data_IF_492499502714
#
_entry.id   IF_492499502714
#
_cell.length_a   1.000
_cell.length_b   1.000
_cell.length_c   1.000
_cell.angle_alpha   90.00
_cell.angle_beta   90.00
_cell.angle_gamma   90.00
#
_symmetry.space_group_name_H-M   'P 1'
#
loop_
_entity.id
_entity.type
_entity.pdbx_description
1 polymer ?
#
# COMPACT_ATOMS: atom_id res chain seq x y z
N UNK A 1 52.41 -92.57 -4.39
CA UNK A 1 52.51 -91.14 -3.54
C UNK A 1 52.33 -90.01 -4.93
N UNK A 2 52.54 -89.69 -5.86
CA UNK A 2 52.76 -89.25 -7.24
C UNK A 2 51.16 -88.66 -7.03
N UNK A 3 49.86 -89.51 -7.57
CA UNK A 3 48.57 -89.33 -7.38
C UNK A 3 47.61 -88.63 -6.87
N UNK A 4 48.17 -88.93 -5.40
CA UNK A 4 48.11 -87.85 -4.73
C UNK A 4 48.21 -86.47 -4.70
N UNK A 5 49.28 -85.96 -4.94
CA UNK A 5 50.15 -84.72 -4.95
C UNK A 5 49.03 -84.28 -6.52
N UNK A 6 49.14 -84.73 -7.58
CA UNK A 6 48.62 -84.41 -8.66
C UNK A 6 47.02 -84.30 -8.49
N UNK A 7 46.52 -84.71 -7.26
CA UNK A 7 44.61 -84.23 -7.32
C UNK A 7 44.67 -83.51 -6.24
N UNK A 8 45.73 -83.41 -5.37
CA UNK A 8 45.67 -82.06 -4.24
C UNK A 8 45.87 -80.87 -5.35
N UNK A 9 46.70 -81.04 -6.31
CA UNK A 9 47.25 -79.70 -7.18
C UNK A 9 46.13 -79.15 -8.03
N UNK A 10 45.47 -80.01 -8.59
CA UNK A 10 44.19 -79.71 -9.40
C UNK A 10 43.15 -79.60 -8.53
N UNK A 11 42.68 -79.96 -7.03
CA UNK A 11 41.76 -78.99 -5.94
C UNK A 11 42.42 -78.04 -5.80
N UNK A 12 43.48 -77.43 -5.56
CA UNK A 12 43.84 -76.07 -5.10
C UNK A 12 44.14 -75.60 -6.36
N UNK A 13 44.21 -75.88 -7.69
CA UNK A 13 44.30 -74.75 -8.56
C UNK A 13 42.52 -74.64 -8.98
N UNK A 14 42.07 -75.55 -8.99
CA UNK A 14 40.46 -75.49 -9.49
C UNK A 14 39.59 -74.41 -8.23
N UNK A 15 40.23 -74.46 -7.04
CA UNK A 15 39.60 -73.71 -5.60
C UNK A 15 40.12 -72.29 -5.94
N UNK A 16 41.66 -72.38 -6.52
CA UNK A 16 42.57 -70.52 -6.63
C UNK A 16 41.27 -69.97 -7.93
N UNK A 17 41.21 -70.78 -8.79
CA UNK A 17 40.56 -70.15 -10.12
C UNK A 17 38.83 -69.83 -9.23
N UNK A 18 38.33 -70.84 -8.73
CA UNK A 18 37.30 -70.28 -8.49
C UNK A 18 36.89 -69.32 -7.57
N UNK A 19 37.82 -69.01 -6.51
CA UNK A 19 38.00 -67.90 -5.81
C UNK A 19 38.62 -66.57 -6.35
N UNK A 20 39.10 -66.51 -7.81
CA UNK A 20 39.64 -65.40 -8.36
C UNK A 20 38.24 -65.16 -9.09
N UNK A 21 37.59 -65.99 -10.00
CA UNK A 21 36.61 -65.63 -10.56
C UNK A 21 34.92 -64.78 -9.27
N UNK A 22 34.83 -65.27 -8.07
CA UNK A 22 34.27 -64.62 -7.15
C UNK A 22 34.47 -63.64 -6.86
N UNK A 23 35.81 -63.30 -6.67
CA UNK A 23 36.59 -61.66 -6.53
C UNK A 23 36.31 -60.98 -7.98
N UNK A 24 36.30 -61.05 -8.72
CA UNK A 24 36.35 -60.37 -10.07
C UNK A 24 34.55 -60.36 -10.09
N UNK A 25 33.31 -61.25 -9.70
CA UNK A 25 32.17 -60.94 -9.92
C UNK A 25 31.82 -59.69 -9.24
N UNK A 26 32.35 -60.24 -7.93
CA UNK A 26 31.95 -58.96 -7.13
C UNK A 26 32.21 -57.86 -6.65
N UNK A 27 33.93 -57.83 -7.41
CA UNK A 27 34.44 -56.68 -7.91
C UNK A 27 33.73 -55.51 -9.18
N UNK A 28 33.34 -56.70 -10.21
CA UNK A 28 32.43 -55.88 -11.27
C UNK A 28 30.83 -55.69 -10.54
N UNK A 29 30.27 -56.24 -9.35
CA UNK A 29 28.77 -56.08 -9.69
C UNK A 29 28.97 -54.46 -8.30
N UNK A 30 30.39 -54.14 -7.91
CA UNK A 30 30.59 -53.11 -7.23
C UNK A 30 30.93 -51.79 -7.75
N UNK A 31 31.44 -52.19 -8.52
CA UNK A 31 32.01 -51.37 -10.15
C UNK A 31 30.58 -51.12 -10.56
N UNK A 32 29.79 -51.44 -11.42
CA UNK A 32 28.37 -51.43 -11.50
C UNK A 32 27.71 -50.08 -11.17
N UNK A 33 27.61 -50.75 -9.69
CA UNK A 33 26.85 -50.00 -8.66
C UNK A 33 27.35 -48.42 -8.81
N UNK A 34 28.75 -48.42 -8.44
CA UNK A 34 29.35 -47.06 -8.18
C UNK A 34 28.91 -46.57 -9.56
N UNK A 35 28.99 -47.08 -10.96
CA UNK A 35 28.73 -46.24 -12.16
C UNK A 35 27.97 -45.59 -11.84
N UNK A 36 26.42 -46.39 -11.62
CA UNK A 36 25.14 -46.30 -11.64
C UNK A 36 24.70 -44.79 -10.71
N UNK A 37 25.16 -44.79 -9.62
CA UNK A 37 25.26 -43.77 -8.71
C UNK A 37 25.75 -42.50 -9.26
N UNK A 38 27.08 -42.53 -9.92
CA UNK A 38 27.76 -41.54 -10.95
C UNK A 38 27.08 -40.54 -11.33
N UNK A 39 26.46 -41.57 -12.19
CA UNK A 39 25.51 -41.09 -13.22
C UNK A 39 24.23 -40.28 -13.30
N UNK A 40 23.69 -41.36 -11.92
CA UNK A 40 22.70 -40.58 -11.17
C UNK A 40 22.36 -39.40 -10.87
N UNK A 41 23.79 -39.19 -10.28
CA UNK A 41 24.27 -37.89 -9.42
C UNK A 41 24.30 -37.00 -10.44
N UNK A 42 25.24 -37.24 -11.66
CA UNK A 42 25.78 -36.03 -12.68
C UNK A 42 24.45 -35.60 -13.44
N UNK A 43 23.47 -36.52 -13.11
CA UNK A 43 22.31 -36.24 -13.96
C UNK A 43 21.17 -35.23 -13.48
N UNK A 44 21.28 -35.25 -12.08
CA UNK A 44 20.77 -34.47 -11.69
C UNK A 44 21.63 -33.14 -10.98
N UNK A 45 22.99 -33.23 -11.16
CA UNK A 45 23.56 -31.87 -10.99
C UNK A 45 23.42 -30.87 -12.40
N UNK A 46 23.54 -31.91 -13.55
CA UNK A 46 23.02 -31.14 -14.77
C UNK A 46 21.37 -30.57 -14.77
N UNK A 47 20.48 -31.32 -14.49
CA UNK A 47 19.31 -30.78 -13.88
C UNK A 47 19.26 -29.23 -13.54
N UNK A 48 20.02 -29.37 -12.40
CA UNK A 48 19.86 -28.39 -11.07
C UNK A 48 20.72 -27.30 -11.80
N UNK A 49 21.63 -27.36 -12.56
CA UNK A 49 22.23 -26.46 -13.28
C UNK A 49 21.33 -25.81 -14.98
N UNK A 50 20.82 -26.43 -15.56
CA UNK A 50 19.27 -25.85 -16.42
C UNK A 50 18.72 -25.24 -15.90
N UNK A 51 17.63 -25.78 -14.77
CA UNK A 51 17.48 -25.04 -13.49
C UNK A 51 17.64 -23.83 -13.33
N UNK A 52 18.83 -23.24 -12.71
CA UNK A 52 19.24 -22.44 -12.23
C UNK A 52 19.23 -21.52 -13.67
N UNK A 53 19.87 -21.63 -14.77
CA UNK A 53 19.73 -21.06 -15.44
C UNK A 53 18.92 -20.63 -16.71
N UNK A 54 17.35 -21.02 -16.65
CA UNK A 54 16.06 -21.43 -16.70
C UNK A 54 15.45 -20.52 -15.69
N UNK A 55 16.33 -20.12 -14.40
CA UNK A 55 15.69 -19.36 -13.47
C UNK A 55 16.02 -17.96 -13.26
N UNK A 56 17.37 -17.92 -14.04
CA UNK A 56 18.39 -16.31 -13.85
C UNK A 56 17.82 -15.66 -15.19
N UNK A 57 17.59 -16.51 -16.72
CA UNK A 57 16.99 -15.60 -17.67
C UNK A 57 15.12 -15.11 -17.53
N UNK A 58 14.22 -15.84 -16.17
CA UNK A 58 13.30 -15.13 -16.32
C UNK A 58 13.19 -13.62 -14.85
N UNK A 59 14.58 -14.13 -13.88
CA UNK A 59 14.59 -13.25 -13.32
C UNK A 59 15.21 -11.92 -14.00
N UNK A 60 16.34 -12.13 -15.38
CA UNK A 60 16.94 -11.22 -16.06
C UNK A 60 15.49 -10.66 -17.03
N UNK A 61 14.73 -11.58 -17.72
CA UNK A 61 13.42 -10.90 -18.33
C UNK A 61 12.19 -9.87 -17.17
N UNK A 62 12.12 -10.57 -15.89
CA UNK A 62 11.25 -9.71 -15.05
C UNK A 62 12.12 -8.03 -14.67
N UNK A 63 13.27 -8.27 -14.41
CA UNK A 63 13.86 -7.47 -14.17
C UNK A 63 14.30 -6.18 -15.51
N UNK A 64 14.32 -6.63 -16.62
CA UNK A 64 13.81 -5.67 -17.55
C UNK A 64 12.29 -5.19 -17.99
N UNK A 65 11.37 -5.65 -17.30
CA UNK A 65 9.78 -5.41 -17.37
C UNK A 65 10.12 -4.10 -16.79
N UNK A 66 10.48 -4.87 -15.13
CA UNK A 66 10.70 -3.62 -14.31
C UNK A 66 10.81 -2.33 -14.43
N UNK A 67 11.96 -2.48 -15.27
CA UNK A 67 12.85 -1.21 -15.43
C UNK A 67 12.32 -0.35 -16.13
N UNK A 68 11.25 -1.03 -17.46
CA UNK A 68 10.72 -0.19 -18.47
C UNK A 68 8.99 -0.14 -17.79
N UNK A 69 8.98 -0.19 -16.62
CA UNK A 69 7.93 -0.11 -15.81
C UNK A 69 8.08 1.45 -15.12
N UNK A 70 9.22 1.29 -14.57
CA UNK A 70 9.88 2.71 -13.97
C UNK A 70 9.97 3.42 -14.80
N UNK A 71 10.74 3.74 -15.90
CA UNK A 71 11.09 4.61 -16.80
C UNK A 71 9.28 4.96 -17.58
N UNK A 72 8.68 4.26 -17.71
CA UNK A 72 7.00 4.19 -18.28
C UNK A 72 6.51 5.35 -17.07
N UNK A 73 6.33 5.09 -15.85
CA UNK A 73 5.63 5.91 -14.26
C UNK A 73 6.77 7.01 -14.88
N UNK A 74 7.85 7.10 -14.49
CA UNK A 74 8.80 8.97 -14.66
C UNK A 74 8.24 9.50 -15.57
N UNK A 75 7.87 8.86 -17.30
CA UNK A 75 7.09 9.91 -18.26
C UNK A 75 6.21 10.31 -17.49
N UNK A 76 5.11 9.54 -16.94
CA UNK A 76 3.77 10.11 -16.45
C UNK A 76 3.69 10.35 -15.33
N UNK A 77 4.86 10.79 -14.62
CA UNK A 77 4.95 11.38 -13.36
C UNK A 77 5.35 12.61 -14.07
N UNK A 78 6.10 13.09 -14.94
CA UNK A 78 6.76 14.21 -15.32
C UNK A 78 5.61 14.76 -16.17
N UNK A 79 4.74 14.02 -17.08
CA UNK A 79 3.64 14.94 -17.62
C UNK A 79 2.46 15.27 -16.69
N UNK A 80 2.16 14.25 -15.71
CA UNK A 80 1.57 14.83 -14.89
C UNK A 80 1.96 16.42 -13.93
N UNK A 81 3.09 16.42 -13.26
CA UNK A 81 4.13 17.54 -12.92
C UNK A 81 3.49 18.69 -13.70
N UNK A 82 3.76 18.75 -15.28
CA UNK A 82 3.61 19.51 -16.15
C UNK A 82 2.40 20.31 -16.14
N UNK A 83 1.28 19.49 -16.65
CA UNK A 83 0.12 20.02 -16.08
C UNK A 83 -0.82 20.40 -14.96
N UNK A 84 -0.07 19.77 -13.93
CA UNK A 84 0.03 20.49 -12.69
C UNK A 84 0.38 21.83 -12.81
N UNK A 85 1.44 22.32 -13.34
CA UNK A 85 1.76 23.45 -13.41
C UNK A 85 1.09 24.69 -14.23
N UNK A 86 0.75 23.94 -15.53
CA UNK A 86 -0.31 24.42 -16.59
C UNK A 86 -1.73 25.61 -15.78
N UNK A 87 -2.19 24.57 -15.31
CA UNK A 87 -3.11 24.80 -14.48
C UNK A 87 -3.39 25.89 -12.86
N UNK A 88 -2.25 25.64 -12.33
CA UNK A 88 -2.16 26.85 -11.71
C UNK A 88 -1.15 28.24 -12.30
N UNK A 89 -0.63 27.98 -13.73
CA UNK A 89 -0.84 29.28 -14.59
C UNK A 89 -2.34 29.62 -14.93
N UNK A 90 -3.09 28.82 -14.83
CA UNK A 90 -3.97 29.20 -15.65
C UNK A 90 -5.09 29.40 -14.26
N UNK A 91 -5.02 28.81 -13.62
CA UNK A 91 -5.56 29.86 -12.00
C UNK A 91 -5.34 31.14 -11.75
N UNK A 92 -4.48 31.38 -12.09
CA UNK A 92 -3.36 32.59 -11.68
C UNK A 92 -3.98 33.54 -13.09
N UNK A 93 -4.15 33.11 -14.31
CA UNK A 93 -4.72 34.35 -15.36
C UNK A 93 -6.56 34.30 -15.04
N UNK A 94 -7.23 33.11 -14.68
CA UNK A 94 -8.11 33.71 -13.92
C UNK A 94 -9.02 34.69 -13.33
N UNK A 95 -7.50 34.40 -12.14
CA UNK A 95 -7.53 35.55 -11.14
C UNK A 95 -7.64 36.80 -11.57
N UNK A 96 -6.92 36.97 -12.49
CA UNK A 96 -6.20 38.38 -13.48
C UNK A 96 -7.55 38.83 -13.49
N UNK A 97 -7.91 37.74 -14.74
CA UNK A 97 -8.85 38.54 -15.67
C UNK A 97 -10.32 38.84 -14.89
N UNK A 98 -10.49 37.90 -13.50
CA UNK A 98 -11.63 38.82 -12.66
C UNK A 98 -11.38 39.51 -11.76
N UNK A 99 -10.20 39.95 -11.16
CA UNK A 99 -9.90 41.46 -10.23
C UNK A 99 -10.16 42.40 -12.13
N UNK A 100 -9.70 42.39 -13.50
CA UNK A 100 -9.74 42.95 -13.98
C UNK A 100 -11.46 43.48 -14.29
N UNK A 101 -12.21 42.18 -14.46
CA UNK A 101 -13.64 42.33 -14.67
C UNK A 101 -14.18 43.56 -13.31
N UNK A 102 -13.95 43.18 -12.62
CA UNK A 102 -14.41 43.88 -11.26
C UNK A 102 -14.19 45.10 -10.98
N UNK A 103 -12.81 45.75 -11.38
CA UNK A 103 -12.19 47.18 -11.73
C UNK A 103 -13.31 47.60 -13.10
N UNK A 104 -13.29 47.03 -14.09
CA UNK A 104 -14.10 47.68 -15.13
C UNK A 104 -15.70 47.81 -14.51
N UNK A 105 -16.42 46.57 -13.94
CA UNK A 105 -17.41 46.95 -13.18
C UNK A 105 -17.57 47.92 -11.71
N UNK A 106 -16.71 48.64 -11.29
CA UNK A 106 -16.31 49.41 -10.40
C UNK A 106 -16.22 50.66 -10.98
N UNK A 107 -15.32 50.98 -11.92
CA UNK A 107 -15.33 52.44 -12.94
C UNK A 107 -16.51 52.60 -13.61
N UNK A 108 -17.41 51.98 -14.15
CA UNK A 108 -18.81 52.02 -14.51
C UNK A 108 -19.62 52.58 -13.77
N UNK A 109 -19.48 52.30 -12.29
CA UNK A 109 -20.77 52.33 -10.89
C UNK A 109 -20.06 53.87 -10.50
N UNK A 110 -18.82 54.56 -10.60
CA UNK A 110 -18.65 55.56 -10.47
C UNK A 110 -18.55 56.72 -11.39
N UNK A 111 -18.71 56.90 -12.89
CA UNK A 111 -18.81 57.51 -14.01
C UNK A 111 -20.69 57.96 -13.70
N UNK A 112 -21.61 57.24 -13.45
CA UNK A 112 -22.26 57.61 -13.60
C UNK A 112 -23.37 58.64 -12.48
N UNK A 113 -22.57 59.43 -11.44
CA UNK A 113 -22.75 60.20 -10.37
C UNK A 113 -22.79 61.55 -10.62
N UNK A 114 -23.42 62.15 -12.00
CA UNK A 114 -23.49 63.60 -11.88
C UNK A 114 -24.05 64.37 -12.10
N UNK A 115 -24.76 65.36 -11.17
CA UNK A 115 -26.25 66.02 -11.58
C UNK A 115 -28.00 65.22 -11.97
N UNK A 116 -28.60 65.51 -10.47
CA UNK A 116 -29.38 66.79 -10.34
C UNK A 116 -29.88 66.96 -8.91
N UNK A 117 -30.21 68.35 -8.72
CA UNK A 117 -31.15 68.75 -8.05
C UNK A 117 -31.89 68.19 -7.00
N UNK A 118 -31.70 68.62 -5.37
CA UNK A 118 -32.44 69.52 -4.19
C UNK A 118 -33.90 68.77 -4.22
N UNK A 119 -34.25 68.10 -3.17
CA UNK A 119 -35.54 68.75 -2.24
C UNK A 119 -35.29 67.88 -0.86
N UNK A 120 -35.57 69.33 0.22
CA UNK A 120 -36.40 69.40 1.07
C UNK A 120 -36.19 67.88 2.28
N UNK A 121 -35.39 68.27 3.95
CA UNK A 121 -35.74 68.21 5.16
C UNK A 121 -36.95 67.54 5.54
N UNK A 122 -36.45 66.49 6.27
CA UNK A 122 -37.03 66.16 7.62
C UNK A 122 -35.90 65.66 8.77
N UNK A 123 -35.12 65.14 9.56
CA UNK A 123 -35.31 65.77 11.30
C UNK A 123 -35.22 64.44 11.96
N UNK A 124 -34.23 64.67 12.33
CA UNK A 124 -33.82 63.69 13.51
C UNK A 124 -32.95 61.97 13.62
N UNK A 125 -32.07 61.77 14.18
CA UNK A 125 -31.84 60.72 15.34
C UNK A 125 -30.07 59.82 14.82
N UNK A 126 -29.28 60.33 15.38
CA UNK A 126 -28.12 59.96 16.34
C UNK A 126 -28.25 58.58 16.73
N UNK A 127 -27.61 58.07 16.76
CA UNK A 127 -26.13 57.48 16.97
C UNK A 127 -25.93 55.81 17.02
N UNK A 128 -25.24 55.45 15.77
CA UNK A 128 -24.10 54.35 16.13
C UNK A 128 -24.47 53.03 16.58
N UNK A 129 -23.90 51.87 16.56
CA UNK A 129 -22.59 51.13 15.78
C UNK A 129 -22.90 49.62 15.54
N UNK A 130 -22.71 48.98 15.14
CA UNK A 130 -22.91 47.54 14.57
C UNK A 130 -22.46 46.38 13.47
N UNK A 131 -21.54 46.15 13.03
CA UNK A 131 -21.26 45.43 11.88
C UNK A 131 -21.93 43.98 11.32
N UNK A 132 -21.30 43.96 10.22
CA UNK A 132 -21.70 42.02 9.76
C UNK A 132 -22.98 41.63 9.65
N UNK A 133 -23.29 41.03 8.36
CA UNK A 133 -24.20 39.93 8.21
C UNK A 133 -24.57 39.56 6.52
N UNK A 134 -24.02 38.60 6.22
CA UNK A 134 -24.44 38.03 4.72
C UNK A 134 -25.76 38.21 4.12
N UNK A 135 -26.23 38.50 2.86
CA UNK A 135 -27.49 38.09 2.01
C UNK A 135 -27.21 37.35 1.36
N UNK A 136 -28.26 36.28 1.21
CA UNK A 136 -27.82 35.11 -0.10
C UNK A 136 -28.98 35.02 -0.83
N UNK A 137 -29.02 34.54 -2.19
CA UNK A 137 -29.48 34.88 -3.43
C UNK A 137 -29.49 33.46 -3.97
N UNK A 138 -30.07 32.09 -3.50
CA UNK A 138 -31.02 31.73 -3.93
C UNK A 138 -31.36 31.57 -5.50
N UNK A 139 -31.41 29.89 -5.71
CA UNK A 139 -31.54 29.49 -6.95
C UNK A 139 -32.56 28.52 -7.33
N UNK A 140 -33.47 28.07 -7.40
CA UNK A 140 -34.66 27.32 -7.57
C UNK A 140 -34.42 25.39 -7.65
N UNK A 141 -34.85 25.02 -7.00
CA UNK A 141 -34.44 23.50 -7.26
C UNK A 141 -36.08 22.83 -7.52
N UNK A 142 -35.74 22.14 -8.80
CA UNK A 142 -37.42 21.66 -9.20
C UNK A 142 -37.98 19.99 -8.62
N UNK A 143 -39.37 19.64 -7.92
CA UNK A 143 -39.64 18.74 -7.55
C UNK A 143 -39.84 17.44 -7.86
N UNK A 144 -39.35 16.52 -6.98
CA UNK A 144 -40.04 15.17 -6.79
C UNK A 144 -39.53 14.54 -5.83
N UNK A 145 -40.71 14.53 -4.49
CA UNK A 145 -41.64 13.28 -4.49
C UNK A 145 -40.91 11.64 -4.38
N UNK A 146 -40.81 10.50 -3.76
CA UNK A 146 -41.63 10.49 -2.62
C UNK A 146 -40.94 10.15 -1.16
N UNK A 147 -41.02 10.01 0.17
CA UNK A 147 -42.13 10.09 0.80
C UNK A 147 -42.81 9.29 2.26
N UNK A 148 -42.57 9.55 3.46
CA UNK A 148 -42.91 9.03 4.96
C UNK A 148 -41.76 7.95 5.16
N UNK A 149 -41.61 7.92 6.54
CA UNK A 149 -42.00 8.00 7.71
C UNK A 149 -41.56 8.41 8.91
N UNK A 150 -42.43 9.31 9.68
CA UNK A 150 -41.91 10.15 11.19
C UNK A 150 -42.27 9.10 12.23
N UNK A 151 -41.56 8.93 13.19
CA UNK A 151 -41.48 8.47 14.57
C UNK A 151 -40.36 9.58 15.09
N UNK A 152 -40.96 9.86 16.46
CA UNK A 152 -40.20 10.90 17.34
C UNK A 152 -40.87 10.60 18.73
N UNK A 153 -39.50 10.37 19.08
CA UNK A 153 -39.61 10.57 20.71
C UNK A 153 -38.34 11.76 21.19
N UNK A 154 -38.46 12.13 22.47
CA UNK A 154 -38.00 13.71 22.83
C UNK A 154 -36.55 12.84 24.16
N UNK A 155 -35.83 13.19 24.43
CA UNK A 155 -35.04 13.85 24.86
C UNK A 155 -35.26 12.80 26.26
N UNK A 156 -33.60 13.08 27.27
CA UNK A 156 -32.64 13.95 27.18
C UNK A 156 -31.07 13.57 27.34
N UNK A 157 -30.40 14.97 26.87
CA UNK A 157 -29.11 14.72 26.91
C UNK A 157 -28.53 14.53 28.33
N UNK A 158 -27.36 14.38 28.50
CA UNK A 158 -26.10 15.15 29.56
C UNK A 158 -25.47 15.17 28.43
N UNK A 159 -24.83 16.43 28.16
CA UNK A 159 -22.98 16.60 28.02
C UNK A 159 -22.02 16.04 28.19
N UNK A 160 -21.22 15.37 27.45
CA UNK A 160 -19.73 14.70 27.59
C UNK A 160 -19.19 15.79 26.39
N UNK A 161 -18.83 16.62 26.46
CA UNK A 161 -17.71 17.21 25.32
C UNK A 161 -16.52 16.50 24.83
N UNK A 162 -16.57 15.91 23.71
CA UNK A 162 -15.11 16.03 22.92
C UNK A 162 -15.21 15.91 21.45
N UNK A 163 -15.19 16.80 20.76
CA UNK A 163 -15.18 16.81 19.51
C UNK A 163 -14.28 15.86 18.71
N UNK A 164 -14.33 14.59 18.08
CA UNK A 164 -13.42 13.99 17.58
C UNK A 164 -12.92 14.60 16.09
N UNK A 165 -12.33 15.71 15.95
CA UNK A 165 -11.54 16.28 14.82
C UNK A 165 -10.69 15.10 14.22
N UNK A 166 -10.90 14.23 14.06
CA UNK A 166 -9.61 13.42 12.77
C UNK A 166 -9.24 13.67 12.08
N UNK A 167 -9.17 14.94 11.45
CA UNK A 167 -8.39 15.89 10.32
C UNK A 167 -7.49 16.43 10.37
N UNK A 168 -6.49 15.82 11.12
CA UNK A 168 -4.93 17.04 11.10
C UNK A 168 -4.06 16.07 11.68
N UNK A 169 -3.40 15.65 10.36
CA UNK A 169 -2.22 16.04 9.82
C UNK A 169 -1.98 16.73 8.97
N UNK A 170 -1.48 18.01 8.64
CA UNK A 170 -1.14 18.82 7.62
C UNK A 170 0.42 18.60 7.64
N UNK A 171 1.13 17.31 6.20
CA UNK A 171 2.09 17.33 5.94
C UNK A 171 2.53 18.71 4.89
N UNK A 172 2.91 19.37 6.21
CA UNK A 172 3.49 20.96 5.02
C UNK A 172 4.75 20.96 4.15
N UNK A 173 4.28 19.88 3.69
CA UNK A 173 5.40 19.90 2.27
C UNK A 173 5.24 20.99 1.18
N UNK A 174 5.31 21.52 0.05
CA UNK A 174 4.78 22.80 -0.25
C UNK A 174 4.73 22.34 -1.81
N UNK A 175 3.57 21.75 -2.03
CA UNK A 175 2.72 21.13 -3.09
C UNK A 175 1.82 19.72 -3.52
N UNK A 176 0.80 20.15 -3.79
CA UNK A 176 -0.45 18.76 -4.19
C UNK A 176 -1.17 18.39 -3.37
N UNK A 177 -1.50 19.34 -2.37
CA UNK A 177 -2.80 18.59 -1.31
C UNK A 177 -3.41 18.21 -1.79
N UNK A 178 -4.00 18.10 -3.64
CA UNK A 178 -5.22 17.53 -3.93
C UNK A 178 -4.87 16.05 -4.64
N UNK A 179 -3.23 15.94 -4.73
CA UNK A 179 -2.61 14.33 -5.02
C UNK A 179 -3.49 13.36 -4.11
N UNK A 180 -2.54 13.63 -2.60
CA UNK A 180 -2.30 13.01 -1.97
C UNK A 180 -3.48 12.65 -1.15
N UNK A 181 -4.28 13.53 -1.23
CA UNK A 181 -5.67 13.11 -0.72
C UNK A 181 -6.67 12.42 -1.93
N UNK A 182 -6.27 12.67 -2.95
CA UNK A 182 -7.11 11.95 -4.38
C UNK A 182 -6.52 9.99 -3.87
N UNK A 183 -5.46 9.93 -4.17
CA UNK A 183 -4.37 8.88 -3.87
C UNK A 183 -4.56 8.09 -2.30
N UNK A 184 -4.83 8.77 -1.28
CA UNK A 184 -5.38 8.21 -0.47
C UNK A 184 -6.63 7.49 -0.38
N UNK A 185 -7.80 8.49 -0.58
CA UNK A 185 -9.15 8.44 -1.05
C UNK A 185 -9.32 6.65 -1.68
N UNK A 186 -8.71 6.66 -2.84
CA UNK A 186 -8.56 5.50 -4.06
C UNK A 186 -7.67 4.67 -3.18
N UNK A 187 -6.80 4.23 -2.83
CA UNK A 187 -6.61 3.59 -1.17
C UNK A 187 -7.45 3.20 -0.43
N UNK A 188 -8.02 4.23 0.40
CA UNK A 188 -8.74 3.72 0.99
C UNK A 188 -9.89 2.87 0.69
N UNK A 189 -10.66 2.87 -0.36
CA UNK A 189 -11.84 2.42 -1.48
C UNK A 189 -11.24 1.15 -1.77
N UNK A 190 -10.31 1.02 -2.33
CA UNK A 190 -9.33 0.02 -2.70
C UNK A 190 -9.28 -1.39 -1.64
N UNK A 191 -8.86 -0.69 -0.44
CA UNK A 191 -8.41 -1.97 0.45
C UNK A 191 -9.44 -1.57 1.78
N UNK A 192 -10.86 -1.07 1.43
CA UNK A 192 -11.92 -0.73 2.57
C UNK A 192 -11.20 -0.35 3.85
N UNK A 193 -10.57 0.10 4.44
CA UNK A 193 -9.95 0.39 5.52
C UNK A 193 -9.44 2.17 4.92
N UNK A 194 -9.62 2.65 6.41
CA UNK A 194 -9.08 4.30 6.23
C UNK A 194 -7.71 4.17 7.04
N UNK A 195 -7.11 5.18 6.67
CA UNK A 195 -5.33 5.46 6.87
C UNK A 195 -5.26 6.47 7.22
N UNK A 196 -4.32 6.60 8.47
CA UNK A 196 -3.48 7.87 9.14
C UNK A 196 -2.34 7.59 9.32
N UNK A 197 -1.02 8.46 8.95
CA UNK A 197 0.05 8.82 9.05
C UNK A 197 0.45 9.72 10.28
N UNK A 198 1.13 9.05 11.08
CA UNK A 198 1.91 9.72 11.93
C UNK A 198 3.35 10.10 12.03
N UNK A 199 3.99 10.76 11.95
CA UNK A 199 5.32 10.70 12.22
C UNK A 199 5.97 10.76 14.02
N UNK A 200 6.41 9.39 14.08
CA UNK A 200 6.71 9.54 16.02
C UNK A 200 8.27 9.73 16.15
N UNK A 201 8.67 9.85 17.20
CA UNK A 201 9.87 10.30 17.35
C UNK A 201 11.08 8.81 17.08
N UNK A 202 10.12 7.81 17.19
CA UNK A 202 10.25 6.56 16.79
C UNK A 202 10.71 6.33 15.29
N UNK A 203 9.85 7.21 14.65
CA UNK A 203 9.82 6.94 12.92
C UNK A 203 8.60 7.03 12.75
N UNK A 204 8.07 6.36 11.21
CA UNK A 204 6.98 7.00 10.96
C UNK A 204 5.94 5.95 10.95
N UNK A 205 4.97 5.94 11.26
CA UNK A 205 4.27 5.30 11.82
C UNK A 205 2.58 5.38 11.16
N UNK A 206 2.15 4.12 10.45
CA UNK A 206 0.84 4.05 9.73
C UNK A 206 -0.47 3.23 10.64
N UNK A 207 -1.29 4.17 11.11
CA UNK A 207 -2.82 3.59 11.67
C UNK A 207 -3.94 3.30 10.56
N UNK A 208 -4.73 2.35 10.64
CA UNK A 208 -5.23 1.49 9.60
C UNK A 208 -6.94 1.31 10.50
N UNK A 209 -8.06 1.75 10.09
CA UNK A 209 -9.01 1.02 10.53
C UNK A 209 -10.28 0.91 9.53
N UNK A 210 -10.40 -0.24 9.63
CA UNK A 210 -12.07 -0.57 9.07
C UNK A 210 -12.90 -0.51 9.64
N UNK A 211 -13.60 0.59 8.65
CA UNK A 211 -14.93 1.30 9.97
C UNK A 211 -16.02 0.38 10.26
N UNK A 212 -16.55 -0.63 9.12
CA UNK A 212 -17.56 -1.71 9.74
C UNK A 212 -17.36 -2.34 10.55
N UNK A 213 -16.47 -3.24 10.84
CA UNK A 213 -15.80 -3.78 12.03
C UNK A 213 -15.54 -2.98 13.62
N UNK A 214 -15.05 -1.91 13.69
CA UNK A 214 -14.05 -1.68 14.19
C UNK A 214 -12.51 -1.60 14.53
N UNK A 215 -12.61 -2.97 13.77
CA UNK A 215 -11.01 -3.14 13.46
C UNK A 215 -10.03 -2.16 13.46
N UNK A 216 -8.72 -1.76 14.73
CA UNK A 216 -7.89 -1.18 13.52
C UNK A 216 -6.69 -1.73 14.52
N UNK A 217 -5.25 -1.03 13.98
CA UNK A 217 -4.36 -1.30 14.00
C UNK A 217 -3.02 -0.33 13.72
N UNK A 218 -1.69 -0.11 14.04
CA UNK A 218 -0.88 0.57 13.86
C UNK A 218 0.38 -0.49 12.97
N UNK A 219 1.06 0.29 12.28
CA UNK A 219 2.54 -0.14 11.65
C UNK A 219 3.41 0.70 11.92
N UNK A 220 4.71 0.33 12.70
CA UNK A 220 5.14 1.49 12.65
C UNK A 220 7.23 0.84 12.04
N UNK A 221 7.50 1.90 11.23
CA UNK A 221 8.95 1.58 10.71
C UNK A 221 9.83 1.54 11.47
N UNK A 222 10.73 -0.11 11.79
CA UNK A 222 11.80 -0.03 12.77
C UNK A 222 12.69 -0.36 11.49
N UNK A 223 13.92 0.88 11.89
CA UNK A 223 15.21 0.42 11.31
C UNK A 223 16.09 -0.24 12.01
N UNK A 224 16.62 -1.34 11.79
CA UNK A 224 18.24 -1.82 12.43
C UNK A 224 19.28 -1.41 12.04
N UNK A 225 19.89 -0.60 13.27
CA UNK A 225 20.59 -0.02 12.92
C UNK A 225 22.33 -0.82 12.20
N UNK A 226 22.34 -2.03 12.14
CA UNK A 226 23.28 -2.85 11.67
C UNK A 226 23.15 -3.55 10.53
N UNK A 227 21.84 -3.85 9.70
CA UNK A 227 21.98 -4.46 8.60
C UNK A 227 20.89 -3.90 7.77
N UNK A 228 20.90 -2.37 7.79
CA UNK A 228 20.15 -1.77 6.22
C UNK A 228 18.41 -2.31 5.84
N UNK A 229 18.24 -3.46 7.01
CA UNK A 229 16.85 -4.04 7.04
C UNK A 229 15.68 -3.07 7.55
N UNK A 230 14.79 -2.76 6.94
CA UNK A 230 13.32 -1.97 7.52
C UNK A 230 12.50 -3.14 8.04
N UNK A 231 12.19 -2.93 9.20
CA UNK A 231 11.66 -4.31 10.09
C UNK A 231 9.94 -3.66 10.28
N UNK A 232 8.65 -3.99 9.87
CA UNK A 232 7.65 -3.34 10.41
C UNK A 232 6.96 -4.27 11.56
N UNK A 233 6.88 -3.60 12.53
CA UNK A 233 5.94 -3.64 13.73
C UNK A 233 4.58 -3.27 13.94
N UNK A 234 3.79 -4.55 13.26
CA UNK A 234 2.47 -4.88 14.05
C UNK A 234 1.51 -4.17 15.67
N UNK A 235 0.97 -3.47 15.42
CA UNK A 235 0.07 -3.52 17.09
C UNK A 235 -0.92 -3.27 16.41
N UNK A 236 -2.17 -4.34 17.47
CA UNK A 236 -3.26 -4.23 17.62
C UNK A 236 -4.26 -2.88 18.49
N UNK A 237 -4.26 -2.13 18.15
CA UNK A 237 -5.53 -0.71 18.48
C UNK A 237 -6.58 -1.58 18.93
N UNK A 238 -7.25 -2.19 18.25
CA UNK A 238 -8.81 -2.50 18.68
C UNK A 238 -9.11 -4.03 17.68
N UNK A 239 -9.79 -5.13 18.39
CA UNK A 239 -10.28 -6.00 17.66
C UNK A 239 -11.34 -5.61 17.08
N UNK A 240 -12.49 -4.77 17.50
CA UNK A 240 -13.67 -4.85 17.29
C UNK A 240 -14.83 -6.04 17.22
N UNK A 241 -15.57 -6.06 16.10
CA UNK A 241 -16.43 -6.78 16.02
C UNK A 241 -15.51 -8.23 15.67
N UNK A 242 -14.29 -8.47 14.58
CA UNK A 242 -14.09 -9.07 14.67
C UNK A 242 -13.01 -10.01 15.77
N UNK A 243 -13.21 -9.61 16.74
CA UNK A 243 -12.32 -10.54 18.25
C UNK A 243 -12.87 -11.81 17.69
N UNK A 244 -13.92 -12.31 17.82
CA UNK A 244 -14.10 -13.59 17.85
C UNK A 244 -13.57 -14.69 16.75
N UNK A 245 -13.20 -14.14 15.57
CA UNK A 245 -12.85 -14.46 14.27
C UNK A 245 -11.28 -14.15 13.78
N UNK A 246 -10.79 -13.53 14.49
CA UNK A 246 -9.43 -12.47 14.83
C UNK A 246 -8.57 -14.18 15.30
N UNK A 247 -7.45 -14.30 14.49
CA UNK A 247 -6.44 -14.99 14.53
C UNK A 247 -5.45 -14.51 15.43
N UNK A 248 -4.97 -15.85 16.49
CA UNK A 248 -4.01 -15.51 17.34
C UNK A 248 -3.09 -14.14 16.93
N UNK A 249 -2.26 -14.49 16.46
CA UNK A 249 -1.51 -13.53 15.42
C UNK A 249 -1.96 -11.70 15.24
N UNK A 250 -3.23 -11.44 15.15
CA UNK A 250 -3.77 -10.50 15.48
C UNK A 250 -4.10 -9.47 16.58
N UNK A 251 -3.89 -10.53 17.65
CA UNK A 251 -4.31 -9.48 18.93
C UNK A 251 -3.01 -9.46 19.61
N UNK A 252 -1.78 -10.15 18.66
CA UNK A 252 -0.35 -9.90 19.83
C UNK A 252 0.20 -8.58 19.31
N UNK A 253 1.37 -8.18 19.17
CA UNK A 253 2.57 -7.48 18.96
C UNK A 253 3.22 -8.33 17.63
N UNK A 254 3.78 -8.12 16.47
CA UNK A 254 4.11 -8.95 15.68
C UNK A 254 5.60 -7.54 14.57
N UNK A 255 6.70 -8.44 14.70
CA UNK A 255 7.50 -7.80 13.66
C UNK A 255 8.16 -8.68 12.48
N UNK A 256 7.90 -8.18 11.34
CA UNK A 256 8.20 -9.21 10.36
C UNK A 256 8.57 -7.97 9.39
N UNK A 257 9.86 -8.29 8.47
CA UNK A 257 10.20 -7.66 6.94
C UNK A 257 9.48 -7.25 6.34
N UNK A 258 9.85 -5.84 5.60
CA UNK A 258 9.08 -5.25 4.28
C UNK A 258 8.48 -6.27 2.79
N UNK A 259 9.45 -6.92 3.09
CA UNK A 259 9.28 -8.27 2.37
C UNK A 259 7.87 -8.85 1.96
N UNK A 260 7.17 -9.09 3.78
CA UNK A 260 6.19 -10.13 3.94
C UNK A 260 4.77 -8.97 3.81
N UNK A 261 4.99 -7.90 3.47
CA UNK A 261 3.85 -7.16 3.37
C UNK A 261 2.53 -7.22 2.53
N UNK A 262 2.86 -7.89 1.82
CA UNK A 262 1.85 -8.59 0.42
C UNK A 262 1.32 -9.46 1.48
N UNK A 263 2.00 -10.37 2.35
CA UNK A 263 0.87 -11.67 2.76
C UNK A 263 0.37 -10.97 4.04
N UNK A 264 1.14 -10.32 4.77
CA UNK A 264 0.28 -9.59 5.57
C UNK A 264 -0.91 -8.90 5.47
N UNK A 265 -1.02 -8.37 4.47
CA UNK A 265 -2.28 -7.19 4.07
C UNK A 265 -3.30 -8.22 3.47
N UNK A 266 -3.07 -9.35 2.36
CA UNK A 266 -3.90 -10.78 2.24
C UNK A 266 -4.66 -11.29 3.21
N UNK A 267 -3.84 -11.83 4.40
CA UNK A 267 -4.18 -12.86 5.74
C UNK A 267 -4.86 -11.62 6.44
N UNK A 268 -5.03 -10.12 6.60
CA UNK A 268 -6.23 -9.53 7.03
C UNK A 268 -7.56 -8.98 6.39
N UNK A 269 -7.02 -9.12 5.23
CA UNK A 269 -8.18 -9.04 4.02
C UNK A 269 -9.03 -9.98 4.37
N UNK A 270 -8.86 -11.26 3.87
CA UNK A 270 -9.20 -12.50 4.55
C UNK A 270 -10.46 -13.03 5.79
N UNK A 271 -9.80 -12.22 7.23
CA UNK A 271 -10.68 -11.97 7.98
C UNK A 271 -11.54 -11.05 8.49
N UNK A 272 -11.17 -10.03 7.55
CA UNK A 272 -12.07 -8.51 7.45
C UNK A 272 -13.31 -8.90 6.49
N UNK A 273 -13.29 -9.73 5.23
CA UNK A 273 -14.19 -9.92 4.36
C UNK A 273 -14.14 -8.96 3.12
N UNK A 274 -12.61 -8.93 2.62
CA UNK A 274 -12.15 -7.77 1.74
C UNK A 274 -11.53 -8.75 0.67
#
# INVERSE_FOLDING_TARGET
MEALYSKLYDKYNKLKSKKISEIEEIGHDQEVKFVNYATASDELIEHLKSENERLEAQLNELHSEVDLMRSSRDEYRKLLNDECQKTKELFKEVERLQNLQQQEINSILTEGNSNSVRTRKQKNGDMQLGSFGATQVVLEDTSAGYGRKKLRLQHPVPQSDDANDSTRMRVSSGGCISTDIMLQNLLESLVGMKFGFVDEEKGLCLSAVHQSSGYSFSITWVSKAAEQEVELLYQVLSLGTIGGVAKEWMKEEIMFNLSMWPLFVKRVSQVIGM
#
